data_IF_407060628981
#
_entry.id   IF_407060628981
#
_cell.length_a   1.000
_cell.length_b   1.000
_cell.length_c   1.000
_cell.angle_alpha   90.00
_cell.angle_beta   90.00
_cell.angle_gamma   90.00
#
_symmetry.space_group_name_H-M   'P 1'
#
loop_
_entity.id
_entity.type
_entity.pdbx_description
1 polymer ?
#
# COMPACT_ATOMS: atom_id res chain seq x y z
N UNK A 1 -7.62 27.19 17.79
CA UNK A 1 -8.65 25.68 17.16
C UNK A 1 -7.13 24.80 16.89
N UNK A 2 -7.10 23.83 17.18
CA UNK A 2 -6.29 22.90 17.58
C UNK A 2 -6.52 22.22 16.54
N UNK A 3 -5.50 21.35 15.76
CA UNK A 3 -5.69 20.19 14.91
C UNK A 3 -5.93 18.68 15.68
N UNK A 4 -6.84 17.54 15.59
CA UNK A 4 -7.23 16.56 16.37
C UNK A 4 -6.36 15.64 15.07
N UNK A 5 -5.55 14.45 15.33
CA UNK A 5 -5.52 13.54 14.45
C UNK A 5 -6.74 12.22 14.73
N UNK A 6 -7.35 11.75 14.27
CA UNK A 6 -8.42 10.83 14.42
C UNK A 6 -8.08 9.40 14.82
N UNK A 7 -6.84 9.00 13.57
CA UNK A 7 -5.72 7.72 13.58
C UNK A 7 -5.08 7.57 12.52
N UNK A 8 -4.60 6.30 12.68
CA UNK A 8 -4.07 6.07 11.12
C UNK A 8 -4.52 5.57 10.08
N UNK A 9 -4.14 6.24 9.36
CA UNK A 9 -5.28 5.99 8.06
C UNK A 9 -4.26 4.88 7.30
N UNK A 10 -3.25 4.63 6.60
CA UNK A 10 -2.73 3.72 6.54
C UNK A 10 -1.27 3.33 6.61
N UNK A 11 -0.52 2.37 6.50
CA UNK A 11 1.44 2.24 6.41
C UNK A 11 1.55 2.11 5.15
N UNK A 12 2.42 3.27 4.69
CA UNK A 12 2.90 2.46 3.14
C UNK A 12 4.25 2.19 3.65
N UNK A 13 4.66 0.83 2.81
CA UNK A 13 5.86 0.29 3.14
C UNK A 13 6.25 -0.52 1.24
N UNK A 14 7.79 -0.20 1.21
CA UNK A 14 8.40 -1.33 0.56
C UNK A 14 8.01 -2.59 -0.29
N UNK A 15 7.53 -3.02 -1.45
CA UNK A 15 7.80 -4.30 -1.65
C UNK A 15 8.26 -5.19 -2.56
N UNK A 16 9.70 -5.65 -2.12
CA UNK A 16 10.49 -6.40 -3.64
C UNK A 16 11.56 -4.79 -4.28
N UNK A 17 11.44 -4.93 -5.68
CA UNK A 17 12.61 -3.82 -6.17
C UNK A 17 12.11 -3.85 -8.03
N UNK A 18 11.50 -4.75 -8.49
CA UNK A 18 10.66 -4.55 -9.69
C UNK A 18 9.14 -5.26 -9.52
N UNK A 19 8.81 -4.17 -10.60
CA UNK A 19 6.73 -4.27 -10.85
C UNK A 19 6.20 -5.82 -11.19
N UNK A 20 6.94 -6.37 -11.63
CA UNK A 20 6.75 -7.97 -12.36
C UNK A 20 6.71 -8.95 -10.92
N UNK A 21 7.20 -8.25 -9.27
CA UNK A 21 6.63 -9.05 -8.73
C UNK A 21 5.62 -8.64 -7.78
N UNK A 22 5.17 -7.62 -8.23
CA UNK A 22 3.98 -7.41 -7.37
C UNK A 22 2.26 -8.35 -7.38
N UNK A 23 2.21 -8.88 -8.10
CA UNK A 23 1.13 -10.14 -8.55
C UNK A 23 1.66 -11.17 -7.16
N UNK A 24 2.95 -11.43 -7.23
CA UNK A 24 3.28 -12.42 -6.60
C UNK A 24 3.13 -12.35 -4.94
N UNK A 25 3.93 -11.00 -4.41
CA UNK A 25 3.75 -10.40 -2.98
C UNK A 25 2.31 -10.29 -2.91
N UNK A 26 1.39 -10.09 -3.82
CA UNK A 26 0.01 -9.60 -3.25
C UNK A 26 -0.68 -11.18 -3.20
N UNK A 27 -0.41 -12.40 -4.23
CA UNK A 27 -0.51 -13.59 -3.36
C UNK A 27 -0.16 -14.31 -2.60
N UNK A 28 0.82 -14.12 -2.13
CA UNK A 28 0.68 -14.26 -0.53
C UNK A 28 0.74 -13.97 0.75
N UNK A 29 0.43 -12.72 0.65
CA UNK A 29 -0.48 -11.82 1.64
C UNK A 29 -2.02 -12.46 1.37
N UNK A 30 -2.66 -12.66 0.00
CA UNK A 30 -3.25 -12.83 -0.14
C UNK A 30 -3.90 -14.78 1.28
N UNK A 31 -2.60 -15.34 0.54
CA UNK A 31 -2.74 -17.15 0.61
C UNK A 31 -2.23 -16.85 2.05
N UNK A 32 -1.99 -16.64 3.19
CA UNK A 32 -1.05 -16.19 4.70
C UNK A 32 -2.28 -15.96 5.33
N UNK A 33 -2.66 -14.51 4.88
CA UNK A 33 -3.47 -13.63 5.67
C UNK A 33 -4.69 -13.67 5.42
N UNK A 34 -5.22 -13.91 4.01
CA UNK A 34 -6.72 -13.60 3.92
C UNK A 34 -6.80 -12.31 3.22
N UNK A 35 -5.82 -11.73 3.62
CA UNK A 35 -6.06 -10.15 2.80
C UNK A 35 -6.13 -9.95 1.07
N UNK A 36 -6.96 -9.04 1.16
CA UNK A 36 -7.47 -8.85 -0.34
C UNK A 36 -7.39 -7.40 -1.04
N UNK A 37 -6.70 -7.23 -2.03
CA UNK A 37 -6.54 -6.18 -2.60
C UNK A 37 -7.91 -5.50 -3.06
N UNK A 38 -7.63 -3.92 -2.24
CA UNK A 38 -9.02 -2.97 -2.13
C UNK A 38 -9.32 -2.30 -3.86
N UNK A 39 -10.13 -2.97 -4.18
CA UNK A 39 -10.65 -2.69 -5.55
C UNK A 39 -10.84 -0.76 -5.83
N UNK A 40 -11.20 -0.41 -4.83
CA UNK A 40 -11.68 0.91 -4.75
C UNK A 40 -10.21 1.91 -4.96
N UNK A 41 -9.19 1.29 -4.95
CA UNK A 41 -8.10 2.27 -4.99
C UNK A 41 -7.76 2.33 -6.38
N UNK A 42 -7.05 3.78 -6.55
CA UNK A 42 -6.22 3.79 -8.03
C UNK A 42 -4.96 3.28 -7.98
N UNK A 43 -5.20 2.41 -9.29
CA UNK A 43 -3.55 1.86 -9.70
C UNK A 43 -3.07 3.21 -9.97
N UNK A 44 -1.84 3.61 -9.01
CA UNK A 44 -0.93 4.96 -9.50
C UNK A 44 0.58 4.30 -10.92
N UNK A 45 0.52 4.55 -11.81
CA UNK A 45 1.17 3.94 -12.70
C UNK A 45 2.55 4.26 -12.33
N UNK A 46 2.99 5.13 -11.35
CA UNK A 46 4.33 5.37 -11.45
C UNK A 46 5.29 5.11 -10.36
N UNK A 47 4.07 4.08 -9.72
CA UNK A 47 4.25 3.52 -7.79
C UNK A 47 3.95 2.19 -8.46
N UNK A 48 4.45 0.92 -9.32
CA UNK A 48 3.50 0.12 -9.10
C UNK A 48 3.37 -0.67 -7.55
N UNK A 49 2.31 -1.31 -7.21
CA UNK A 49 2.25 -1.44 -5.88
C UNK A 49 0.47 -1.93 -6.38
N UNK A 50 0.00 -2.21 -4.63
CA UNK A 50 -1.44 -2.39 -4.33
C UNK A 50 -2.01 -1.92 -3.01
N UNK A 51 -3.12 -1.74 -3.00
CA UNK A 51 -3.89 -1.28 -1.24
C UNK A 51 -4.37 -2.49 -0.26
N UNK A 52 -4.34 -2.75 0.20
CA UNK A 52 -4.91 -3.59 0.79
C UNK A 52 -5.60 -2.95 2.17
N UNK A 53 -7.05 -3.18 2.16
CA UNK A 53 -8.50 -2.76 3.41
C UNK A 53 -7.97 -3.84 4.28
N UNK A 54 -7.39 -3.61 5.37
CA UNK A 54 -8.00 -4.64 7.03
C UNK A 54 -9.20 -4.41 6.96
N UNK A 55 -9.76 -5.80 7.51
CA UNK A 55 -11.26 -6.17 7.56
C UNK A 55 -10.85 -5.37 9.23
N UNK A 56 -12.60 -4.46 9.47
CA UNK A 56 -13.30 -4.69 10.74
C UNK A 56 -12.47 -3.42 12.08
N UNK A 57 -12.41 -2.53 11.28
CA UNK A 57 -11.97 -1.28 11.85
C UNK A 57 -12.62 0.15 11.16
N UNK A 58 -12.99 1.01 12.95
CA UNK A 58 -14.08 2.21 12.19
C UNK A 58 -13.48 3.42 11.23
N UNK A 59 -12.01 2.94 11.10
CA UNK A 59 -11.49 3.98 10.58
C UNK A 59 -10.33 3.44 9.37
N UNK A 60 -11.02 1.88 9.05
CA UNK A 60 -10.87 1.08 7.77
C UNK A 60 -9.20 1.67 7.03
N UNK A 61 -8.56 0.84 8.00
CA UNK A 61 -7.30 1.17 8.06
C UNK A 61 -6.34 0.31 7.12
N UNK A 62 -5.54 1.08 6.06
CA UNK A 62 -5.39 -0.05 4.77
C UNK A 62 -3.36 -0.19 5.14
N UNK A 63 -2.94 -0.87 4.57
CA UNK A 63 -1.56 -1.08 3.95
C UNK A 63 -1.18 -0.68 2.43
N UNK A 64 0.22 0.22 2.29
CA UNK A 64 0.22 0.61 1.39
C UNK A 64 0.95 -0.21 0.63
N UNK A 65 1.16 -0.48 -0.35
CA UNK A 65 2.71 -1.46 -0.74
C UNK A 65 2.68 -1.06 -2.36
N UNK A 66 4.22 -0.59 -2.07
CA UNK A 66 4.49 0.03 -3.13
C UNK A 66 6.13 -0.68 -3.58
N UNK A 67 6.28 -0.89 -4.65
CA UNK A 67 7.52 -1.21 -5.45
C UNK A 67 8.31 -0.18 -5.54
N UNK A 68 9.60 -0.06 -5.23
CA UNK A 68 10.62 1.49 -5.67
C UNK A 68 12.35 0.21 -5.59
N UNK A 69 12.72 0.58 -7.06
CA UNK A 69 14.33 0.46 -7.36
C UNK A 69 15.09 1.74 -6.43
N UNK A 70 15.35 1.74 -5.60
CA UNK A 70 16.15 2.44 -4.96
C UNK A 70 15.24 3.72 -3.80
N UNK A 71 15.40 5.09 -4.19
CA UNK A 71 14.73 5.93 -3.87
C UNK A 71 13.42 5.94 -4.73
N UNK A 72 12.52 6.30 -4.23
CA UNK A 72 11.66 6.71 -4.93
C UNK A 72 11.49 7.95 -6.10
N UNK A 73 10.61 7.59 -7.01
CA UNK A 73 10.70 9.18 -8.67
C UNK A 73 10.14 10.16 -7.61
N UNK A 74 9.13 9.82 -7.09
CA UNK A 74 8.63 11.06 -6.02
C UNK A 74 9.26 11.50 -5.48
N UNK A 75 10.03 10.90 -4.30
CA UNK A 75 11.31 11.28 -3.30
C UNK A 75 12.71 11.79 -3.82
N UNK A 76 12.50 11.75 -5.40
CA UNK A 76 13.73 12.28 -6.01
C UNK A 76 13.26 13.99 -5.98
N UNK A 77 12.53 14.27 -6.42
CA UNK A 77 11.93 15.51 -6.47
C UNK A 77 11.79 16.36 -5.07
N UNK A 78 12.64 16.66 -4.87
CA UNK A 78 13.35 17.56 -3.43
C UNK A 78 14.76 18.47 -3.64
#
# INVERSE_FOLDING_TARGET
>A
MGLEVEGLMHVGYRIGAQADQVPAIVAFYKSVFDLDIDPKRPTIPTIPGAWIQLPSLNIEPQLHMMVADGVSRAARSA
#
